data_IF_820293188441
#
_entry.id   IF_820293188441
#
_cell.length_a   1.000
_cell.length_b   1.000
_cell.length_c   1.000
_cell.angle_alpha   90.00
_cell.angle_beta   90.00
_cell.angle_gamma   90.00
#
_symmetry.space_group_name_H-M   'P 1'
#
loop_
_entity.id
_entity.type
_entity.pdbx_description
1 polymer ?
#
# COMPACT_ATOMS: atom_id res chain seq x y z
N UNK A 1 14.95 1.20 1.98
CA UNK A 1 14.75 1.94 2.81
C UNK A 1 16.16 2.95 3.29
N UNK A 2 16.19 4.58 3.37
CA UNK A 2 17.29 5.16 3.02
C UNK A 2 17.06 5.15 4.95
N UNK A 3 16.18 5.61 5.60
CA UNK A 3 16.54 5.73 6.91
C UNK A 3 15.60 4.84 7.99
N UNK A 4 15.47 3.76 7.54
CA UNK A 4 14.63 3.08 8.47
C UNK A 4 13.23 3.27 8.83
N UNK A 5 12.11 2.09 8.95
CA UNK A 5 10.44 2.57 8.78
C UNK A 5 10.10 3.44 9.95
N UNK A 6 10.93 3.03 11.09
CA UNK A 6 10.52 4.60 12.37
C UNK A 6 10.83 5.99 11.81
N UNK A 7 12.20 6.01 11.63
CA UNK A 7 12.45 7.49 11.12
C UNK A 7 11.66 8.23 10.03
N UNK A 8 10.76 7.64 8.71
CA UNK A 8 9.80 8.23 8.27
C UNK A 8 8.37 7.98 8.65
N UNK A 9 8.63 6.74 9.62
CA UNK A 9 7.04 6.95 9.55
C UNK A 9 6.31 7.66 11.07
N UNK A 10 7.29 8.21 11.63
CA UNK A 10 7.19 9.40 13.11
C UNK A 10 6.66 10.47 12.69
N UNK A 11 7.33 11.16 11.61
CA UNK A 11 6.96 12.61 11.41
C UNK A 11 5.97 13.37 10.26
N UNK A 12 5.58 11.58 9.23
CA UNK A 12 4.39 11.50 8.63
C UNK A 12 3.29 11.52 9.93
N UNK A 13 3.24 10.72 11.21
CA UNK A 13 2.47 10.58 11.66
C UNK A 13 1.77 11.72 13.16
N UNK A 14 2.71 12.60 13.33
CA UNK A 14 2.81 13.76 13.90
C UNK A 14 2.43 14.63 12.70
N UNK A 15 2.34 14.82 11.32
CA UNK A 15 2.00 16.02 10.56
C UNK A 15 0.53 15.32 10.31
N UNK A 16 -0.08 13.98 10.20
CA UNK A 16 -1.00 13.16 9.98
C UNK A 16 -2.21 13.79 11.03
N UNK A 17 -1.54 13.84 12.41
CA UNK A 17 -2.27 13.86 14.07
C UNK A 17 -2.77 15.80 13.93
N UNK A 18 -1.72 16.12 13.19
CA UNK A 18 -1.92 18.03 13.35
C UNK A 18 -2.51 18.33 12.00
N UNK A 19 -3.12 17.63 11.12
CA UNK A 19 -3.95 17.77 10.16
C UNK A 19 -5.12 17.53 10.81
N UNK A 20 -5.35 16.08 10.91
CA UNK A 20 -6.56 15.99 11.41
C UNK A 20 -7.26 16.77 13.01
N UNK A 21 -6.24 17.21 13.71
CA UNK A 21 -7.15 17.95 14.40
C UNK A 21 -7.30 19.36 14.05
N UNK A 22 -6.42 19.81 13.07
CA UNK A 22 -6.94 20.90 12.63
C UNK A 22 -8.06 20.97 11.82
N UNK A 23 -8.27 19.72 10.87
CA UNK A 23 -9.24 19.75 10.38
C UNK A 23 -10.99 19.64 11.22
N UNK A 24 -10.81 18.60 11.83
CA UNK A 24 -12.04 18.90 13.21
C UNK A 24 -12.07 20.22 13.78
N UNK A 25 -10.89 20.78 13.97
CA UNK A 25 -10.87 22.34 14.82
C UNK A 25 -11.77 23.06 13.97
N UNK A 26 -11.35 23.01 12.44
CA UNK A 26 -12.03 24.08 11.33
C UNK A 26 -13.32 23.98 11.07
N UNK A 27 -13.72 22.34 11.20
CA UNK A 27 -15.50 22.00 10.88
C UNK A 27 -16.17 22.23 12.18
N UNK A 28 -15.55 22.09 13.46
CA UNK A 28 -16.45 22.90 14.51
C UNK A 28 -16.45 24.38 14.61
N UNK A 29 -15.23 25.40 14.52
CA UNK A 29 -15.46 26.29 14.13
C UNK A 29 -16.11 26.82 13.05
N UNK A 30 -16.74 25.88 11.80
CA UNK A 30 -17.40 26.47 10.79
C UNK A 30 -16.62 27.28 10.13
N UNK A 31 -15.43 27.65 9.69
CA UNK A 31 -14.73 27.90 9.13
C UNK A 31 -14.95 27.72 7.51
N UNK A 32 -14.59 28.53 6.43
CA UNK A 32 -15.11 28.51 4.72
C UNK A 32 -14.41 27.36 4.60
N UNK A 33 -15.34 26.75 3.72
CA UNK A 33 -14.94 25.52 3.34
C UNK A 33 -13.67 25.00 2.53
N UNK A 34 -13.14 26.46 1.69
CA UNK A 34 -11.82 26.30 1.10
C UNK A 34 -10.68 26.23 1.73
N UNK A 35 -10.55 26.38 3.28
CA UNK A 35 -9.47 26.00 4.43
C UNK A 35 -9.59 24.81 4.28
N UNK A 36 -10.58 24.06 4.79
CA UNK A 36 -10.49 22.52 4.62
C UNK A 36 -9.79 21.65 3.40
N UNK A 37 -9.99 22.16 2.27
CA UNK A 37 -9.32 21.68 1.09
C UNK A 37 -7.54 22.51 1.00
N UNK A 38 -7.24 23.24 1.98
CA UNK A 38 -5.71 23.53 2.30
C UNK A 38 -5.45 22.37 3.06
N UNK A 39 -6.17 21.85 4.16
CA UNK A 39 -6.03 20.69 5.26
C UNK A 39 -5.18 19.22 4.57
N UNK A 40 -6.59 19.01 3.93
CA UNK A 40 -6.79 17.72 3.38
C UNK A 40 -5.81 17.25 2.80
N UNK A 41 -5.13 18.00 1.88
CA UNK A 41 -3.39 16.88 1.36
C UNK A 41 -2.52 16.79 2.52
N UNK A 42 -2.36 16.96 3.68
CA UNK A 42 -1.62 16.86 4.84
C UNK A 42 -2.38 15.58 5.55
N UNK A 43 -3.72 15.60 5.09
CA UNK A 43 -3.76 14.24 5.64
C UNK A 43 -3.57 12.84 4.72
N UNK A 44 -2.84 13.15 4.00
CA UNK A 44 -2.22 12.05 3.00
C UNK A 44 -0.82 11.46 3.36
N UNK A 45 -0.46 12.46 4.53
CA UNK A 45 1.01 11.99 4.93
C UNK A 45 0.60 11.02 5.85
N UNK A 46 0.04 9.92 5.62
CA UNK A 46 -0.13 8.66 6.42
C UNK A 46 0.62 7.84 6.23
N UNK A 47 1.24 6.85 6.81
CA UNK A 47 2.22 6.04 6.86
C UNK A 47 1.81 4.37 5.66
N UNK A 48 2.16 4.61 4.71
CA UNK A 48 1.96 3.02 3.46
C UNK A 48 1.69 1.72 4.84
N UNK A 49 1.24 1.31 5.80
CA UNK A 49 1.10 0.59 6.77
C UNK A 49 1.23 -0.90 6.59
N UNK A 50 0.40 -1.07 5.60
CA UNK A 50 -0.07 -2.27 4.75
C UNK A 50 1.18 -2.88 3.79
N UNK A 51 1.63 -1.82 2.99
CA UNK A 51 3.58 -2.00 2.26
C UNK A 51 4.56 -1.91 3.03
N UNK A 52 4.21 -1.60 4.72
CA UNK A 52 5.73 -1.70 5.26
C UNK A 52 5.39 -3.16 5.78
N UNK A 53 3.91 -3.53 6.51
CA UNK A 53 4.14 -4.76 7.21
C UNK A 53 4.04 -5.91 6.22
N UNK A 54 3.74 -5.79 5.24
CA UNK A 54 4.01 -6.64 3.94
C UNK A 54 5.85 -6.71 3.91
N UNK A 55 6.71 -5.98 3.87
CA UNK A 55 7.86 -6.12 3.78
C UNK A 55 8.81 -6.44 5.17
N UNK A 56 8.02 -6.01 6.03
CA UNK A 56 8.50 -7.07 7.64
C UNK A 56 8.20 -8.41 7.36
N UNK A 57 7.05 -8.77 6.79
CA UNK A 57 7.00 -10.23 6.57
C UNK A 57 8.16 -10.86 5.43
N UNK A 58 8.03 -10.12 4.43
CA UNK A 58 8.96 -10.65 3.50
C UNK A 58 10.64 -10.92 3.83
N UNK A 59 10.91 -10.16 5.14
CA UNK A 59 12.35 -9.93 5.26
C UNK A 59 12.48 -10.89 6.15
N UNK A 60 11.53 -11.15 7.39
CA UNK A 60 11.12 -12.25 8.66
C UNK A 60 11.12 -13.72 8.03
N UNK A 61 10.69 -14.10 7.13
CA UNK A 61 10.20 -14.83 6.42
C UNK A 61 11.10 -15.75 5.51
N UNK A 62 12.50 -14.61 5.01
CA UNK A 62 13.48 -14.54 4.00
C UNK A 62 14.04 -15.94 3.90
N UNK A 63 13.77 -16.45 2.86
CA UNK A 63 14.50 -18.40 2.05
C UNK A 63 13.69 -19.32 2.12
N UNK A 64 12.15 -18.80 2.78
CA UNK A 64 10.65 -19.63 2.74
C UNK A 64 9.73 -19.16 1.97
N UNK A 65 9.68 -19.12 0.83
CA UNK A 65 8.53 -19.00 -0.05
C UNK A 65 7.16 -19.17 0.25
N UNK A 66 6.83 -20.45 0.81
CA UNK A 66 5.85 -20.89 1.04
C UNK A 66 5.39 -20.05 2.43
N UNK A 67 5.84 -20.34 3.53
CA UNK A 67 5.62 -19.06 4.39
C UNK A 67 5.65 -18.08 4.14
N UNK A 68 6.35 -17.28 3.51
CA UNK A 68 5.93 -15.84 2.65
C UNK A 68 4.53 -15.84 1.96
N UNK A 69 4.05 -16.95 1.28
CA UNK A 69 3.27 -16.47 0.43
C UNK A 69 1.67 -16.47 1.31
N UNK A 70 1.51 -17.77 2.06
CA UNK A 70 0.63 -17.70 3.65
C UNK A 70 0.77 -16.46 4.43
N UNK A 71 1.69 -15.83 4.80
CA UNK A 71 1.52 -14.39 5.42
C UNK A 71 0.86 -14.11 4.70
N UNK A 72 2.04 -13.06 3.24
CA UNK A 72 0.72 -12.01 2.55
C UNK A 72 -0.99 -12.32 1.84
N UNK A 73 -0.97 -13.85 1.92
CA UNK A 73 -2.46 -14.28 2.01
C UNK A 73 -3.42 -13.65 3.47
N UNK A 74 -2.94 -14.05 4.30
CA UNK A 74 -3.09 -13.87 5.67
C UNK A 74 -3.27 -12.21 6.00
N UNK A 75 -2.24 -11.92 5.32
CA UNK A 75 -2.46 -10.00 5.18
C UNK A 75 -3.28 -9.79 4.01
N UNK A 76 -3.76 -10.20 3.21
CA UNK A 76 -5.03 -9.46 2.48
C UNK A 76 -6.09 -10.08 3.26
N UNK A 77 -6.22 -11.39 3.90
CA UNK A 77 -7.78 -11.49 4.78
C UNK A 77 -8.14 -10.39 5.59
N UNK A 78 -6.79 -10.06 6.47
CA UNK A 78 -7.03 -8.98 7.53
C UNK A 78 -7.20 -7.81 6.91
N UNK A 79 -6.93 -7.22 5.28
CA UNK A 79 -7.36 -5.85 4.98
C UNK A 79 -8.91 -6.30 4.78
N UNK A 80 -9.62 -7.26 4.20
CA UNK A 80 -10.84 -7.89 3.78
C UNK A 80 -11.57 -7.30 5.30
N UNK A 81 -11.12 -7.99 6.14
CA UNK A 81 -11.54 -7.64 7.67
C UNK A 81 -11.70 -6.36 7.66
N UNK A 82 -10.84 -5.87 7.85
CA UNK A 82 -11.31 -4.18 8.31
C UNK A 82 -12.05 -3.56 7.76
N UNK A 83 -11.75 -3.61 6.52
CA UNK A 83 -12.84 -3.00 5.29
C UNK A 83 -14.43 -3.22 5.57
N UNK A 84 -14.51 -4.91 6.01
CA UNK A 84 -15.86 -5.12 6.47
C UNK A 84 -16.10 -4.79 7.99
N UNK A 85 -15.46 -4.60 8.70
CA UNK A 85 -15.69 -4.32 10.30
C UNK A 85 -15.83 -2.67 10.47
N UNK A 86 -14.55 -1.80 10.03
CA UNK A 86 -14.24 -0.94 10.03
C UNK A 86 -15.06 0.20 9.70
N UNK A 87 -16.03 0.10 8.05
CA UNK A 87 -16.67 1.08 7.65
C UNK A 87 -18.04 1.04 8.13
N UNK A 88 -18.73 -0.16 8.61
CA UNK A 88 -20.24 -0.52 9.30
C UNK A 88 -19.78 0.50 10.71
N UNK A 89 -19.03 0.36 11.43
CA UNK A 89 -18.26 0.64 12.56
C UNK A 89 -18.21 2.45 12.75
N UNK A 90 -17.27 2.41 11.56
CA UNK A 90 -16.86 4.30 11.49
C UNK A 90 -18.23 5.30 11.14
N UNK A 91 -19.42 4.19 10.12
CA UNK A 91 -20.67 4.75 10.00
C UNK A 91 -21.62 5.21 11.30
N UNK A 92 -21.61 4.11 12.12
CA UNK A 92 -22.29 4.13 13.04
C UNK A 92 -22.06 5.16 14.00
N UNK A 93 -20.65 4.94 14.50
CA UNK A 93 -20.22 6.17 15.10
C UNK A 93 -20.51 7.59 14.60
N UNK A 94 -20.58 7.33 13.61
CA UNK A 94 -20.95 8.94 12.95
C UNK A 94 -22.33 9.25 12.56
N UNK A 95 -23.35 8.21 12.87
CA UNK A 95 -25.09 8.55 13.14
C UNK A 95 -24.75 9.24 14.73
N UNK A 96 -24.00 8.76 15.48
CA UNK A 96 -24.38 9.08 16.83
C UNK A 96 -24.03 10.52 16.86
N UNK A 97 -22.21 10.85 16.53
CA UNK A 97 -21.71 12.02 16.06
C UNK A 97 -20.06 11.85 15.48
N UNK A 98 -19.69 13.05 14.55
CA UNK A 98 -19.12 13.06 13.59
C UNK A 98 -18.08 13.14 14.31
N UNK A 99 -17.78 13.74 15.52
CA UNK A 99 -16.77 14.12 16.12
C UNK A 99 -16.24 12.57 16.83
N UNK A 100 -17.24 11.98 17.52
CA UNK A 100 -17.02 10.80 18.18
C UNK A 100 -16.73 9.39 17.05
N UNK A 101 -16.90 9.43 15.85
CA UNK A 101 -16.63 8.60 14.81
C UNK A 101 -14.98 9.10 14.30
N UNK A 102 -14.80 9.98 14.17
CA UNK A 102 -12.88 10.69 13.40
C UNK A 102 -12.38 10.70 15.31
N UNK A 103 -12.94 11.22 16.18
CA UNK A 103 -11.82 10.90 17.35
C UNK A 103 -11.40 8.80 18.07
N UNK A 104 -12.36 8.41 17.87
CA UNK A 104 -12.25 6.78 17.80
C UNK A 104 -11.57 6.13 16.15
N UNK A 105 -11.11 6.57 15.35
CA UNK A 105 -10.05 6.50 13.77
C UNK A 105 -8.84 7.06 14.59
N UNK A 106 -9.29 7.99 15.18
CA UNK A 106 -7.75 9.03 15.54
C UNK A 106 -7.00 7.99 16.33
N UNK A 107 -7.70 7.67 17.67
CA UNK A 107 -7.67 6.67 18.45
C UNK A 107 -6.59 5.21 17.95
N UNK A 108 -7.54 4.93 17.56
CA UNK A 108 -7.24 3.74 16.64
C UNK A 108 -6.23 3.67 15.80
N UNK A 109 -5.81 4.67 14.93
CA UNK A 109 -4.45 5.07 14.36
C UNK A 109 -3.04 5.59 14.97
N UNK A 110 -3.62 5.59 15.87
CA UNK A 110 -2.32 6.06 16.75
C UNK A 110 -2.16 5.21 17.75
N UNK A 111 -2.91 3.77 18.80
CA UNK A 111 -2.50 3.14 18.86
C UNK A 111 -2.06 2.06 17.83
N UNK A 112 -2.45 1.72 16.73
CA UNK A 112 -2.07 0.67 15.65
C UNK A 112 -0.58 1.22 15.39
N UNK A 113 -0.12 2.67 15.52
CA UNK A 113 0.76 3.30 14.89
C UNK A 113 1.68 2.73 16.07
N UNK A 114 1.75 3.19 17.63
CA UNK A 114 2.49 2.55 18.32
C UNK A 114 3.02 1.75 18.85
N UNK A 115 1.72 0.69 17.86
CA UNK A 115 1.93 -0.96 18.38
C UNK A 115 3.23 -1.21 17.53
N UNK A 116 2.86 -1.06 16.28
CA UNK A 116 3.59 -1.03 15.15
C UNK A 116 5.23 -0.50 15.22
N UNK A 117 5.55 0.72 15.26
CA UNK A 117 6.46 1.20 16.14
C UNK A 117 7.60 0.80 16.75
N UNK A 118 6.83 0.48 18.06
CA UNK A 118 7.51 -0.50 19.10
C UNK A 118 8.06 -1.57 18.82
N UNK A 119 7.56 -2.11 18.35
CA UNK A 119 7.99 -3.44 17.92
C UNK A 119 9.38 -3.76 16.93
N UNK A 120 10.42 -3.46 17.32
CA UNK A 120 11.80 -3.44 16.91
C UNK A 120 12.43 -4.14 16.17
N UNK A 121 12.09 -5.73 16.95
CA UNK A 121 12.50 -6.93 16.33
C UNK A 121 12.40 -7.17 14.82
N UNK A 122 10.80 -6.53 14.37
CA UNK A 122 10.55 -7.24 13.01
C UNK A 122 10.96 -6.18 11.96
N UNK A 123 11.57 -4.82 12.35
CA UNK A 123 11.74 -3.70 11.58
C UNK A 123 13.11 -3.85 10.43
N UNK A 124 12.98 -3.62 8.93
CA UNK A 124 14.15 -4.28 8.51
C UNK A 124 15.08 -3.12 8.78
N UNK A 125 16.39 -3.46 8.07
CA UNK A 125 17.74 -3.12 9.10
C UNK A 125 17.23 -1.93 7.62
N UNK A 126 18.22 -0.77 8.47
CA UNK A 126 18.34 0.30 6.99
C UNK A 126 19.20 0.06 6.56
N UNK A 127 19.34 0.46 4.88
CA UNK A 127 20.62 0.68 4.02
C UNK A 127 21.94 0.63 5.13
N UNK A 128 22.08 2.24 5.58
CA UNK A 128 23.19 2.38 6.82
C UNK A 128 23.43 1.66 7.56
N UNK A 129 21.99 0.82 8.24
CA UNK A 129 22.90 -0.09 9.45
C UNK A 129 23.69 -1.40 8.68
N UNK A 130 22.71 -1.96 7.83
CA UNK A 130 23.09 -2.96 6.92
C UNK A 130 25.00 -2.56 5.85
N UNK A 131 25.15 -1.42 5.43
CA UNK A 131 26.48 -0.90 5.01
C UNK A 131 27.55 -1.21 5.98
N UNK A 132 27.03 -1.03 7.13
CA UNK A 132 28.18 -1.12 8.96
C UNK A 132 28.10 -2.08 8.91
N UNK A 133 27.18 -3.14 9.06
CA UNK A 133 27.26 -4.51 9.04
C UNK A 133 28.24 -5.13 7.91
N UNK A 134 28.56 -4.59 7.05
CA UNK A 134 29.30 -4.92 5.74
C UNK A 134 30.13 -4.46 5.96
N UNK A 135 30.88 -3.53 6.99
CA UNK A 135 32.22 -3.02 6.88
C UNK A 135 32.50 -1.84 5.97
N UNK A 136 31.40 -1.65 5.19
CA UNK A 136 31.43 -0.51 3.62
C UNK A 136 30.99 0.38 3.67
N UNK A 137 31.07 1.34 3.24
CA UNK A 137 30.66 2.84 3.02
C UNK A 137 29.03 2.96 2.57
N UNK A 138 28.40 3.77 3.12
CA UNK A 138 26.79 3.28 2.52
C UNK A 138 26.87 3.78 1.02
N UNK A 139 27.62 4.48 -0.26
CA UNK A 139 27.66 4.63 -1.29
C UNK A 139 28.33 3.37 -2.24
N UNK A 140 29.44 2.29 -1.46
CA UNK A 140 30.09 0.97 -2.14
C UNK A 140 28.43 0.32 -1.55
N UNK A 141 27.87 0.37 -0.59
CA UNK A 141 26.60 -0.92 -0.44
C UNK A 141 25.62 -0.36 -1.17
N UNK A 142 25.41 0.71 -1.50
CA UNK A 142 24.41 1.20 -2.77
C UNK A 142 24.72 0.40 -3.97
N UNK A 143 26.07 0.72 -4.41
CA UNK A 143 26.77 0.33 -5.77
C UNK A 143 26.53 -1.09 -5.52
N UNK A 144 27.21 -2.08 -4.75
CA UNK A 144 26.91 -3.54 -4.47
C UNK A 144 25.44 -3.90 -4.93
N UNK A 145 24.08 -3.14 -4.29
CA UNK A 145 22.62 -3.53 -3.86
C UNK A 145 22.45 -3.48 -5.76
N UNK A 146 22.55 -2.60 -5.97
CA UNK A 146 22.60 -1.88 -7.40
C UNK A 146 22.72 -2.94 -8.59
N UNK A 147 23.92 -3.61 -8.90
CA UNK A 147 24.75 -4.51 -9.25
C UNK A 147 23.81 -5.89 -8.74
N UNK A 148 23.65 -6.13 -7.57
CA UNK A 148 22.93 -7.28 -7.50
C UNK A 148 21.38 -7.35 -8.13
N UNK A 149 20.55 -6.21 -7.84
CA UNK A 149 19.48 -6.55 -8.32
C UNK A 149 19.61 -6.27 -10.01
N UNK A 150 20.54 -5.41 -10.68
CA UNK A 150 20.55 -5.77 -11.98
C UNK A 150 20.89 -7.57 -12.17
N UNK A 151 21.70 -7.81 -11.66
CA UNK A 151 21.92 -9.31 -12.19
C UNK A 151 20.68 -10.06 -12.21
N UNK A 152 19.88 -9.83 -10.74
CA UNK A 152 18.71 -10.44 -10.70
C UNK A 152 17.56 -10.18 -11.81
N UNK A 153 17.53 -8.89 -12.10
CA UNK A 153 16.85 -8.52 -13.36
C UNK A 153 16.96 -9.23 -14.71
N UNK A 154 18.38 -9.54 -14.63
CA UNK A 154 18.53 -10.30 -15.75
C UNK A 154 18.29 -11.63 -15.92
N UNK A 155 18.59 -12.28 -15.05
CA UNK A 155 18.24 -13.45 -14.64
C UNK A 155 16.63 -13.88 -14.92
N UNK A 156 16.23 -12.95 -14.13
CA UNK A 156 14.12 -13.28 -14.40
C UNK A 156 14.05 -12.60 -15.66
N UNK A 157 14.26 -11.87 -16.57
CA UNK A 157 14.41 -11.29 -17.60
C UNK A 157 15.05 -12.68 -19.02
N UNK A 158 15.85 -12.93 -18.39
CA UNK A 158 16.20 -14.19 -19.34
C UNK A 158 14.86 -15.38 -19.18
N UNK A 159 14.56 -15.89 -18.11
CA UNK A 159 13.87 -16.78 -17.87
C UNK A 159 12.44 -16.80 -18.12
N UNK A 160 12.21 -15.41 -18.19
CA UNK A 160 10.56 -15.00 -18.83
C UNK A 160 10.61 -15.04 -20.47
N UNK A 161 11.78 -14.43 -20.94
CA UNK A 161 12.39 -14.62 -22.37
C UNK A 161 12.23 -16.11 -23.06
N UNK A 162 12.67 -17.13 -21.80
CA UNK A 162 12.83 -18.56 -22.43
C UNK A 162 11.20 -18.81 -22.45
N UNK A 163 10.42 -18.79 -21.17
CA UNK A 163 9.33 -19.24 -21.30
C UNK A 163 8.07 -18.94 -21.58
N UNK A 164 8.66 -17.61 -22.11
CA UNK A 164 7.68 -17.09 -23.44
C UNK A 164 8.12 -17.55 -24.77
N UNK A 165 9.03 -18.00 -25.42
CA UNK A 165 9.37 -18.37 -26.56
C UNK A 165 9.11 -19.38 -26.99
N UNK A 166 9.19 -20.62 -25.70
CA UNK A 166 8.51 -21.95 -25.37
C UNK A 166 7.20 -22.17 -25.62
N UNK A 167 6.22 -21.05 -24.76
CA UNK A 167 5.22 -20.92 -24.51
C UNK A 167 4.21 -20.84 -26.40
N UNK A 168 5.13 -19.83 -27.04
CA UNK A 168 5.11 -19.72 -28.61
C UNK A 168 5.09 -20.62 -29.81
N UNK A 169 5.99 -21.70 -29.09
CA UNK A 169 6.60 -22.97 -30.15
C UNK A 169 7.87 -22.57 -30.70
N UNK A 170 8.41 -21.64 -30.48
CA UNK A 170 9.89 -20.98 -30.90
C UNK A 170 10.97 -22.32 -30.82
N UNK A 171 11.68 -22.73 -32.16
CA UNK A 171 12.70 -23.34 -32.01
C UNK A 171 13.64 -23.48 -30.95
N UNK A 172 14.51 -24.29 -30.27
CA UNK A 172 15.93 -24.05 -29.47
C UNK A 172 16.76 -22.85 -30.04
N UNK A 173 17.01 -22.81 -31.50
CA UNK A 173 17.85 -21.80 -31.51
C UNK A 173 17.02 -20.25 -31.09
N UNK A 174 15.81 -20.10 -31.73
CA UNK A 174 15.26 -18.95 -31.17
C UNK A 174 15.07 -18.74 -29.98
N UNK A 175 14.84 -19.38 -29.06
CA UNK A 175 14.85 -19.18 -27.87
C UNK A 175 15.76 -19.07 -27.04
N UNK A 176 17.30 -19.45 -27.66
CA UNK A 176 18.49 -19.26 -27.34
C UNK A 176 18.70 -17.62 -27.18
N UNK A 177 18.65 -16.88 -28.77
CA UNK A 177 18.51 -15.83 -29.41
C UNK A 177 17.53 -15.08 -28.30
N UNK A 178 16.22 -15.18 -27.74
CA UNK A 178 15.31 -14.65 -27.20
C UNK A 178 16.36 -14.20 -25.87
N UNK A 179 16.69 -15.09 -25.56
CA UNK A 179 17.42 -15.52 -24.11
C UNK A 179 18.81 -14.18 -24.50
N UNK A 180 19.32 -14.47 -25.20
CA UNK A 180 20.70 -13.30 -25.25
C UNK A 180 20.27 -12.12 -25.52
N UNK A 181 19.23 -12.33 -26.36
CA UNK A 181 18.57 -10.80 -26.51
C UNK A 181 18.00 -10.05 -25.23
N UNK A 182 17.06 -10.30 -24.10
CA UNK A 182 16.87 -10.13 -22.84
C UNK A 182 17.92 -9.97 -22.09
N UNK A 183 19.45 -10.92 -22.11
CA UNK A 183 20.32 -10.69 -21.41
C UNK A 183 21.12 -8.79 -21.67
N UNK A 184 21.25 -8.90 -23.30
CA UNK A 184 22.00 -7.49 -23.62
C UNK A 184 21.10 -6.47 -23.30
N UNK A 185 19.64 -6.18 -23.55
CA UNK A 185 18.80 -5.11 -23.35
C UNK A 185 18.69 -4.72 -21.36
N UNK A 186 18.62 -5.82 -20.56
CA UNK A 186 19.49 -5.49 -19.40
C UNK A 186 20.84 -5.05 -18.88
N UNK A 187 21.88 -5.52 -19.71
CA UNK A 187 23.22 -5.02 -19.39
C UNK A 187 23.32 -3.89 -20.32
N UNK A 188 22.59 -3.59 -21.47
CA UNK A 188 22.61 -2.15 -22.02
C UNK A 188 21.85 -1.16 -21.03
N UNK A 189 21.04 -1.32 -20.22
CA UNK A 189 20.37 -0.39 -19.10
C UNK A 189 19.03 0.35 -19.93
N UNK A 190 18.70 -0.85 -20.95
CA UNK A 190 17.70 -0.48 -22.10
C UNK A 190 16.22 -0.87 -20.29
N UNK A 191 16.33 0.25 -19.62
CA UNK A 191 15.02 0.43 -19.20
C UNK A 191 13.69 0.07 -20.36
N UNK A 192 13.22 -0.87 -19.97
CA UNK A 192 11.77 -1.53 -20.53
C UNK A 192 10.78 -0.50 -20.29
N UNK A 193 10.41 0.59 -20.81
CA UNK A 193 9.31 1.19 -20.61
C UNK A 193 8.31 0.58 -19.25
N UNK A 194 8.59 1.02 -18.14
CA UNK A 194 7.47 0.35 -17.14
C UNK A 194 6.12 0.71 -17.44
N UNK A 195 5.97 2.22 -18.05
CA UNK A 195 4.81 2.56 -19.12
C UNK A 195 4.28 1.47 -20.24
N UNK A 196 4.34 0.50 -20.31
CA UNK A 196 3.32 -0.47 -21.21
C UNK A 196 2.45 -0.59 -21.40
N UNK A 197 1.40 -0.65 -22.21
CA UNK A 197 0.62 -0.54 -22.30
C UNK A 197 -1.07 -1.63 -21.20
N UNK A 198 0.21 -2.90 -20.91
CA UNK A 198 -0.41 -3.17 -19.62
C UNK A 198 -0.38 -2.71 -18.30
N UNK A 199 0.59 -1.52 -17.62
CA UNK A 199 1.08 -1.30 -16.80
C UNK A 199 -0.22 0.08 -17.24
N UNK A 200 -0.55 0.68 -18.10
CA UNK A 200 -1.87 1.55 -18.43
C UNK A 200 -2.76 0.94 -17.70
N UNK A 201 -2.68 -0.24 -18.38
CA UNK A 201 -4.45 -0.97 -18.15
C UNK A 201 -4.95 -1.27 -17.00
N UNK A 202 -3.68 -1.32 -16.39
CA UNK A 202 -3.89 -2.01 -15.18
C UNK A 202 -4.16 -0.68 -13.82
N UNK A 203 -3.26 0.48 -14.10
CA UNK A 203 -3.64 2.03 -13.73
C UNK A 203 -4.98 2.30 -13.68
N UNK A 204 -5.80 2.29 -14.95
CA UNK A 204 -7.03 2.62 -15.68
C UNK A 204 -8.24 1.78 -14.70
N UNK A 205 -7.69 0.83 -14.44
CA UNK A 205 -8.98 -0.17 -13.78
C UNK A 205 -8.51 0.18 -12.49
N UNK A 206 -7.34 0.39 -11.90
CA UNK A 206 -7.57 1.29 -10.47
C UNK A 206 -8.04 2.19 -9.99
N UNK A 207 -7.70 3.21 -11.00
CA UNK A 207 -8.46 4.74 -10.76
C UNK A 207 -9.84 4.15 -11.32
N UNK A 208 -10.34 3.42 -12.04
CA UNK A 208 -12.46 2.81 -12.19
C UNK A 208 -12.83 2.30 -10.63
N UNK A 209 -11.52 1.45 -10.27
CA UNK A 209 -12.13 0.57 -9.48
C UNK A 209 -12.61 1.42 -8.07
N UNK A 210 -11.53 2.39 -7.49
CA UNK A 210 -11.37 3.49 -6.90
C UNK A 210 -12.01 4.44 -6.76
N UNK A 211 -13.00 4.94 -8.11
CA UNK A 211 -13.84 6.20 -8.69
C UNK A 211 -15.08 5.33 -8.21
N UNK A 212 -15.22 4.06 -8.28
CA UNK A 212 -16.52 3.38 -8.56
C UNK A 212 -17.01 3.06 -6.63
N UNK A 213 -15.78 2.69 -6.08
CA UNK A 213 -15.94 2.64 -4.67
C UNK A 213 -16.41 3.99 -3.68
N UNK A 214 -15.69 5.04 -4.34
CA UNK A 214 -16.01 6.72 -3.53
C UNK A 214 -17.29 7.02 -3.71
N UNK A 215 -17.70 6.43 -5.30
CA UNK A 215 -18.96 6.79 -5.82
C UNK A 215 -19.88 6.11 -5.04
N UNK A 216 -20.26 5.49 -4.97
CA UNK A 216 -20.53 4.02 -4.29
C UNK A 216 -20.71 4.66 -2.65
N UNK A 217 -19.67 4.58 -1.63
CA UNK A 217 -20.11 5.38 -0.56
C UNK A 217 -20.84 6.72 -0.27
N UNK A 218 -20.32 7.93 -1.26
CA UNK A 218 -21.40 9.17 -1.10
C UNK A 218 -22.73 8.70 -1.29
N UNK A 219 -22.55 7.99 -2.95
CA UNK A 219 -24.35 7.59 -2.96
C UNK A 219 -25.27 7.06 -1.48
N UNK A 220 -24.76 5.97 -0.92
CA UNK A 220 -25.26 5.34 -0.28
C UNK A 220 -25.35 6.29 1.22
N UNK A 221 -24.74 7.51 1.73
CA UNK A 221 -24.87 7.96 2.70
C UNK A 221 -25.68 9.30 2.34
N UNK A 222 -25.58 9.72 0.62
CA UNK A 222 -26.82 10.79 0.41
C UNK A 222 -28.27 10.30 0.29
N UNK A 223 -28.65 8.99 -0.09
CA UNK A 223 -29.35 8.39 -0.02
C UNK A 223 -30.02 8.03 0.97
N UNK A 224 -29.60 7.61 1.96
CA UNK A 224 -30.19 7.18 3.49
C UNK A 224 -30.06 8.51 4.49
N UNK A 225 -29.58 10.21 3.95
CA UNK A 225 -29.77 11.06 4.47
C UNK A 225 -31.10 11.87 3.70
N UNK A 226 -31.30 11.59 2.42
CA UNK A 226 -32.31 12.15 2.33
C UNK A 226 -33.62 10.98 2.27
N UNK A 227 -33.68 9.70 2.13
CA UNK A 227 -34.46 9.12 2.65
C UNK A 227 -34.89 9.01 4.41
N UNK A 228 -34.28 10.00 5.45
CA UNK A 228 -33.85 10.11 7.05
C UNK A 228 -33.69 8.66 7.37
N UNK A 229 -32.71 7.73 6.76
CA UNK A 229 -32.61 6.56 7.23
C UNK A 229 -30.92 6.45 7.19
N UNK A 230 -30.29 7.57 8.12
CA UNK A 230 -29.52 7.47 8.30
C UNK A 230 -28.82 6.58 9.47
N UNK A 231 -29.33 6.08 10.85
CA UNK A 231 -29.41 4.88 11.51
C UNK A 231 -29.04 3.32 10.41
N UNK A 232 -29.36 3.34 9.42
CA UNK A 232 -29.19 2.28 8.22
C UNK A 232 -28.12 2.23 7.59
N UNK A 233 -27.39 3.42 7.26
CA UNK A 233 -26.24 3.07 6.59
C UNK A 233 -24.86 2.66 6.78
N UNK A 234 -24.63 2.39 8.23
CA UNK A 234 -23.66 1.06 8.47
C UNK A 234 -24.05 -0.02 8.33
N UNK A 235 -25.17 -0.76 8.46
CA UNK A 235 -26.03 -2.12 7.51
C UNK A 235 -25.89 -1.95 6.43
N UNK A 236 -25.86 -0.86 5.12
CA UNK A 236 -25.43 -1.32 4.00
C UNK A 236 -24.22 -1.30 3.77
N UNK A 237 -23.46 -0.80 4.52
CA UNK A 237 -22.19 -0.70 4.15
C UNK A 237 -21.55 -2.30 4.31
N UNK A 238 -21.73 -2.51 5.96
CA UNK A 238 -22.35 -4.01 5.80
C UNK A 238 -22.24 -4.86 4.50
N UNK A 239 -23.36 -4.71 4.09
CA UNK A 239 -23.73 -5.80 3.55
C UNK A 239 -22.76 -5.66 1.88
N UNK A 240 -22.42 -4.49 1.97
CA UNK A 240 -21.99 -4.13 0.53
C UNK A 240 -20.25 -4.67 0.53
N UNK A 241 -19.71 -4.66 1.46
CA UNK A 241 -18.44 -5.09 1.91
C UNK A 241 -18.07 -6.81 2.37
N UNK A 242 -19.29 -6.66 2.64
CA UNK A 242 -19.64 -8.77 2.69
C UNK A 242 -19.90 -9.70 1.55
N UNK A 243 -20.13 -8.70 0.72
CA UNK A 243 -20.28 -9.38 -0.78
C UNK A 243 -19.16 -9.18 -1.60
N UNK A 244 -18.11 -8.13 -1.11
CA UNK A 244 -16.46 -8.17 -1.51
C UNK A 244 -15.97 -9.55 -0.98
N UNK A 245 -16.39 -10.00 0.22
CA UNK A 245 -15.71 -10.91 0.86
C UNK A 245 -15.85 -12.80 0.23
N UNK A 246 -16.85 -12.40 -0.46
CA UNK A 246 -17.17 -13.68 -1.38
C UNK A 246 -17.12 -13.84 -2.91
N UNK A 247 -16.81 -13.20 -3.21
CA UNK A 247 -16.29 -12.67 -4.30
C UNK A 247 -15.14 -12.84 -4.85
#
# INVERSE_FOLDING_TARGET
>A
DKFGQRQVSIPTIIVWMIAATALVSCITARVPSWILFCIVPFMAAIPPWGAMSRQRWTTLLKGDTEKTNRALSLSGVFDECMWVIGNPLASTLAVISGLLAFSFTGVCVVVGALMFLTELSTEPKSQTQLAREAGMTRKEYREREAARSKALQAEAAIEYARDRARSEGKTAAEVQAAMDQAAADVNAGRKESIWGPGLIAVCVTWFGLGAFQSAASISIVAFATEANMKQYTGFVFACFSFSSLIG
#
